data_IF_164703311913
#
_entry.id   IF_164703311913
#
_cell.length_a   1.000
_cell.length_b   1.000
_cell.length_c   1.000
_cell.angle_alpha   90.00
_cell.angle_beta   90.00
_cell.angle_gamma   90.00
#
_symmetry.space_group_name_H-M   'P 1'
#
loop_
_entity.id
_entity.type
_entity.pdbx_description
1 polymer ?
#
# COMPACT_ATOMS: atom_id res chain seq x y z
N UNK A 1 0.80 7.61 17.93
CA UNK A 1 -0.63 7.22 19.72
C UNK A 1 -1.61 7.28 19.71
N UNK A 2 -2.24 8.49 19.58
CA UNK A 2 -3.64 9.38 19.18
C UNK A 2 -4.08 9.01 17.59
N UNK A 3 -3.09 9.30 17.10
CA UNK A 3 -3.76 8.72 15.43
C UNK A 3 -4.40 6.65 15.62
N UNK A 4 -3.75 5.55 16.69
CA UNK A 4 -4.08 4.56 16.23
C UNK A 4 -5.72 5.29 17.18
N UNK A 5 -5.16 6.01 18.90
CA UNK A 5 -6.70 5.16 19.62
C UNK A 5 -8.11 6.34 19.02
N UNK A 6 -7.52 7.31 17.52
CA UNK A 6 -8.88 7.68 17.18
C UNK A 6 -9.61 6.58 16.06
N UNK A 7 -8.36 6.15 15.57
CA UNK A 7 -8.86 4.94 14.59
C UNK A 7 -9.45 3.69 15.09
N UNK A 8 -8.93 3.55 15.99
CA UNK A 8 -9.45 2.16 16.80
C UNK A 8 -10.61 1.89 17.74
N UNK A 9 -11.41 3.09 17.62
CA UNK A 9 -12.11 3.92 19.00
C UNK A 9 -11.52 3.81 20.03
N UNK A 10 -11.02 4.15 20.37
CA UNK A 10 -9.93 4.48 22.19
C UNK A 10 -9.56 3.32 22.20
N UNK A 11 -8.69 2.32 21.70
CA UNK A 11 -7.73 1.46 22.23
C UNK A 11 -6.12 2.16 22.29
N UNK A 12 -5.20 1.55 22.84
CA UNK A 12 -3.62 2.22 23.04
C UNK A 12 -2.93 0.90 22.26
N UNK A 13 -1.80 1.40 21.42
CA UNK A 13 -1.40 0.32 20.34
C UNK A 13 -0.15 -0.61 21.81
N UNK A 14 -0.35 -0.60 23.03
CA UNK A 14 0.51 -1.02 23.55
C UNK A 14 0.42 -1.01 24.33
N UNK A 15 -1.16 -1.55 24.49
CA UNK A 15 -2.08 -2.15 25.53
C UNK A 15 -2.78 -1.48 26.98
N UNK A 16 -3.00 -1.52 27.72
CA UNK A 16 -3.59 -1.08 28.66
C UNK A 16 -3.30 -0.98 30.11
N UNK A 17 -2.99 -0.16 30.76
CA UNK A 17 -2.73 -0.12 32.23
C UNK A 17 -1.14 -0.53 32.15
N UNK A 18 -0.73 -0.86 33.52
CA UNK A 18 0.78 -1.00 34.02
C UNK A 18 1.50 -1.53 32.59
N UNK A 19 1.10 -2.32 31.77
CA UNK A 19 1.86 -2.76 30.69
C UNK A 19 1.89 -1.75 30.01
N UNK A 20 1.59 -1.10 29.66
CA UNK A 20 1.69 -0.21 28.52
C UNK A 20 3.41 0.57 28.41
N UNK A 21 3.68 0.85 29.71
CA UNK A 21 5.32 1.64 29.91
C UNK A 21 6.12 0.30 29.12
N UNK A 22 5.80 -1.00 29.76
CA UNK A 22 6.76 -1.92 29.55
C UNK A 22 6.74 -1.84 27.94
N UNK A 23 5.07 -2.50 27.01
CA UNK A 23 5.31 -2.50 26.25
C UNK A 23 6.15 -1.37 25.60
N UNK A 24 5.55 -0.10 25.78
CA UNK A 24 6.94 0.58 24.63
C UNK A 24 8.31 0.35 25.10
N UNK A 25 9.16 0.37 26.24
CA UNK A 25 10.05 0.21 26.38
C UNK A 25 10.58 -1.18 25.58
N UNK A 26 9.82 -2.47 25.71
CA UNK A 26 9.91 -3.51 24.70
C UNK A 26 9.92 -3.20 23.03
N UNK A 27 9.37 -2.36 22.70
CA UNK A 27 8.93 -2.23 20.77
C UNK A 27 7.56 -3.19 21.13
N UNK A 28 6.86 -3.88 22.02
CA UNK A 28 5.95 -4.21 21.86
C UNK A 28 4.46 -3.98 21.56
N UNK A 29 3.49 -3.80 20.54
CA UNK A 29 2.67 -3.18 19.97
C UNK A 29 1.70 -3.82 19.04
N UNK A 30 0.14 -3.64 19.24
CA UNK A 30 -0.81 -4.44 18.62
C UNK A 30 -1.22 -3.37 17.90
N UNK A 31 -1.70 -3.46 16.36
CA UNK A 31 -2.78 -2.65 15.47
C UNK A 31 -4.17 -3.44 15.37
N UNK A 32 -3.98 -4.26 15.58
CA UNK A 32 -5.56 -5.40 15.39
C UNK A 32 -6.95 -4.48 14.64
N UNK A 33 -7.11 -3.45 15.66
CA UNK A 33 -8.33 -2.78 15.53
C UNK A 33 -8.38 -1.83 14.46
N UNK A 34 -7.32 -1.81 13.92
CA UNK A 34 -7.43 -0.76 12.98
C UNK A 34 -7.49 -1.51 11.22
N UNK A 35 -8.03 -1.74 10.52
CA UNK A 35 -8.08 -2.26 9.35
C UNK A 35 -7.42 -1.83 8.16
N UNK A 36 -6.96 -0.71 7.96
CA UNK A 36 -7.04 0.23 6.97
C UNK A 36 -5.40 -0.02 6.96
N UNK A 37 -4.86 -0.70 6.09
CA UNK A 37 -3.09 -1.03 5.61
C UNK A 37 -2.46 0.21 5.95
N UNK A 38 -3.01 1.44 5.10
CA UNK A 38 -2.34 2.60 4.87
C UNK A 38 -1.98 2.98 6.00
N UNK A 39 -3.45 3.17 6.95
CA UNK A 39 -3.33 3.94 8.54
C UNK A 39 -2.23 3.05 9.52
N UNK A 40 -2.15 1.33 9.23
CA UNK A 40 -1.05 0.74 9.79
C UNK A 40 0.48 1.25 9.29
N UNK A 41 0.66 1.12 8.42
CA UNK A 41 2.21 1.49 7.95
C UNK A 41 2.65 3.11 8.72
N UNK A 42 1.46 3.94 8.62
CA UNK A 42 1.68 5.30 9.31
C UNK A 42 1.85 5.43 11.04
N UNK A 43 0.86 4.34 11.31
CA UNK A 43 1.23 4.40 12.98
C UNK A 43 2.39 3.84 13.08
N UNK A 44 2.54 2.74 12.53
CA UNK A 44 3.96 1.74 12.85
C UNK A 44 5.21 2.27 12.94
N UNK A 45 5.59 3.23 11.65
CA UNK A 45 6.67 4.34 11.20
C UNK A 45 6.69 5.46 12.80
N UNK A 46 4.94 6.19 13.12
CA UNK A 46 5.57 7.00 14.01
C UNK A 46 5.41 6.45 15.56
N UNK A 47 5.15 4.92 15.68
CA UNK A 47 5.95 4.63 17.17
C UNK A 47 7.13 3.81 17.13
N UNK A 48 7.94 3.93 15.94
CA UNK A 48 8.92 3.22 15.87
C UNK A 48 9.79 3.26 16.97
N UNK A 49 10.38 2.01 17.78
CA UNK A 49 11.03 2.07 18.90
C UNK A 49 12.30 3.03 18.89
N UNK A 50 13.20 3.02 17.52
CA UNK A 50 14.28 3.71 17.00
C UNK A 50 13.64 5.38 17.15
N UNK A 51 14.00 6.08 18.02
CA UNK A 51 13.12 8.01 18.26
C UNK A 51 13.31 8.48 16.82
N UNK A 52 15.09 7.96 15.81
CA UNK A 52 15.73 8.63 15.04
C UNK A 52 14.77 7.70 13.70
N UNK A 53 13.98 6.87 13.33
CA UNK A 53 13.73 6.21 12.55
C UNK A 53 11.87 6.64 12.25
N UNK A 54 11.46 7.59 13.34
CA UNK A 54 9.98 8.21 13.28
C UNK A 54 10.10 9.37 12.38
N UNK A 55 9.10 9.50 12.17
CA UNK A 55 9.20 10.51 11.15
C UNK A 55 8.61 12.04 11.21
N UNK A 56 9.10 12.43 10.78
CA UNK A 56 8.78 14.03 11.25
C UNK A 56 7.35 14.55 10.97
N UNK A 57 6.48 15.58 11.15
CA UNK A 57 5.04 15.73 11.13
C UNK A 57 5.20 16.28 10.13
N UNK A 58 6.29 16.83 9.14
CA UNK A 58 5.72 17.21 8.00
C UNK A 58 6.01 16.13 6.48
N UNK A 59 6.46 14.82 7.52
CA UNK A 59 7.23 14.01 6.14
C UNK A 59 5.42 13.07 6.75
N UNK A 60 4.81 13.05 7.91
CA UNK A 60 3.53 12.60 8.26
C UNK A 60 2.46 13.01 7.28
N UNK A 61 2.38 13.98 6.97
CA UNK A 61 1.82 14.84 6.70
C UNK A 61 1.88 14.44 4.90
N UNK A 62 2.82 13.89 4.50
CA UNK A 62 3.02 13.58 3.10
C UNK A 62 1.94 12.23 2.77
N UNK A 63 2.08 11.27 4.03
CA UNK A 63 1.62 10.00 3.83
C UNK A 63 0.81 9.73 2.97
N UNK A 64 0.65 8.81 2.51
CA UNK A 64 -0.54 8.28 1.70
C UNK A 64 -1.77 8.31 2.28
N UNK A 65 -2.04 8.20 4.05
CA UNK A 65 -3.10 8.59 4.58
C UNK A 65 -3.86 9.37 4.32
N UNK A 66 -3.10 10.60 4.21
CA UNK A 66 -3.78 12.11 4.55
C UNK A 66 -3.82 12.40 3.03
N UNK A 67 -3.74 11.35 1.73
CA UNK A 67 -3.68 11.67 0.26
C UNK A 67 -5.77 12.07 0.09
N UNK A 68 -6.00 13.05 -0.89
CA UNK A 68 -7.06 12.89 -1.40
C UNK A 68 -7.14 11.15 -2.73
N UNK A 69 -8.47 11.26 -2.83
CA UNK A 69 -8.79 10.36 -3.95
C UNK A 69 -8.03 10.62 -5.20
N UNK A 70 -8.20 12.36 -5.26
CA UNK A 70 -7.64 12.31 -6.84
C UNK A 70 -6.27 11.70 -6.83
N UNK A 71 -5.45 12.13 -5.87
CA UNK A 71 -3.93 12.32 -5.43
C UNK A 71 -3.87 10.52 -5.51
N UNK A 72 -4.40 10.03 -5.34
CA UNK A 72 -4.24 8.13 -4.88
C UNK A 72 -3.94 7.94 -6.95
N UNK A 73 -5.39 8.42 -6.92
CA UNK A 73 -5.25 7.96 -8.70
C UNK A 73 -4.44 8.21 -9.30
N UNK A 74 -3.86 9.73 -9.17
CA UNK A 74 -3.05 10.12 -10.05
C UNK A 74 -1.74 9.65 -9.94
N UNK A 75 -1.21 9.33 -8.13
CA UNK A 75 -0.12 8.70 -8.09
C UNK A 75 -0.04 7.20 -9.00
N UNK A 76 -1.40 6.46 -8.96
CA UNK A 76 -1.35 4.90 -9.70
C UNK A 76 -0.89 5.33 -11.24
N UNK A 77 -1.59 6.08 -11.94
CA UNK A 77 -1.38 7.08 -13.50
C UNK A 77 0.31 6.86 -13.48
N UNK A 78 0.81 7.93 -12.52
CA UNK A 78 2.16 8.47 -12.78
C UNK A 78 3.15 6.70 -12.96
N UNK A 79 2.46 5.57 -11.61
CA UNK A 79 3.50 4.79 -11.13
C UNK A 79 2.80 3.80 -12.73
N UNK A 80 1.91 4.00 -13.77
CA UNK A 80 1.40 2.95 -14.41
C UNK A 80 2.17 3.72 -16.01
N UNK A 81 2.40 4.70 -15.75
CA UNK A 81 3.62 5.76 -16.88
C UNK A 81 4.78 5.44 -16.98
N UNK A 82 5.77 4.94 -15.85
CA UNK A 82 6.86 4.35 -15.62
C UNK A 82 7.54 3.67 -17.00
N UNK A 83 8.23 3.44 -17.28
CA UNK A 83 8.79 2.39 -18.60
C UNK A 83 8.45 1.08 -17.88
N UNK A 84 9.20 0.66 -16.98
CA UNK A 84 8.62 -0.65 -16.24
C UNK A 84 7.31 -1.68 -16.34
N UNK A 85 6.39 -0.46 -15.71
CA UNK A 85 4.96 -0.48 -16.04
C UNK A 85 4.72 -0.43 -17.58
N UNK A 86 4.99 0.21 -18.46
CA UNK A 86 4.53 0.28 -19.85
C UNK A 86 5.02 -0.79 -20.48
N UNK A 87 6.29 -1.31 -20.50
CA UNK A 87 7.19 -2.57 -20.32
C UNK A 87 6.83 -3.58 -19.92
N UNK A 88 5.67 -4.02 -19.00
CA UNK A 88 5.45 -5.05 -18.16
C UNK A 88 5.26 -6.55 -18.64
N UNK A 89 4.85 -6.70 -20.18
CA UNK A 89 4.67 -7.63 -21.10
C UNK A 89 5.97 -8.30 -21.23
N UNK A 90 7.37 -7.70 -20.85
CA UNK A 90 8.44 -8.22 -21.37
C UNK A 90 9.65 -7.69 -19.71
N UNK A 91 8.56 -7.34 -18.65
CA UNK A 91 9.47 -6.94 -17.79
C UNK A 91 10.58 -7.60 -16.92
N UNK A 92 11.61 -6.62 -16.79
CA UNK A 92 13.12 -7.91 -16.12
C UNK A 92 12.83 -8.44 -14.99
N UNK A 93 12.50 -9.81 -15.02
CA UNK A 93 12.61 -10.97 -13.87
C UNK A 93 13.40 -10.39 -12.73
N UNK A 94 14.42 -9.56 -12.45
CA UNK A 94 15.14 -9.03 -11.50
C UNK A 94 14.01 -8.25 -10.40
N UNK A 95 13.00 -7.22 -11.47
CA UNK A 95 12.36 -6.36 -10.77
C UNK A 95 11.32 -7.02 -10.34
N UNK A 96 10.97 -8.00 -11.31
CA UNK A 96 9.60 -8.66 -10.60
C UNK A 96 9.86 -9.11 -9.01
N UNK A 97 11.08 -9.58 -9.19
CA UNK A 97 11.23 -10.45 -7.51
C UNK A 97 11.77 -9.30 -6.32
N UNK A 98 12.38 -8.43 -7.05
CA UNK A 98 12.07 -7.04 -6.04
C UNK A 98 11.01 -6.62 -5.88
N UNK A 99 10.47 -6.47 -6.29
CA UNK A 99 8.82 -6.14 -6.32
C UNK A 99 7.75 -7.18 -5.52
N UNK A 100 8.11 -8.87 -5.35
CA UNK A 100 7.56 -9.51 -4.85
C UNK A 100 8.05 -9.69 -3.36
N UNK A 101 9.76 -9.59 -2.92
CA UNK A 101 10.46 -9.30 -1.74
C UNK A 101 9.43 -7.80 -1.11
N UNK A 102 9.00 -6.63 -1.61
CA UNK A 102 8.15 -5.65 -0.95
C UNK A 102 6.69 -5.96 -0.81
N UNK A 103 6.46 -6.83 -1.32
CA UNK A 103 4.75 -7.18 -1.15
C UNK A 103 4.41 -8.91 -0.64
N UNK A 104 5.87 -9.17 0.24
CA UNK A 104 5.47 -10.04 1.25
C UNK A 104 4.18 -10.14 1.63
N UNK A 105 3.50 -11.31 1.86
CA UNK A 105 2.00 -11.23 2.13
C UNK A 105 1.24 -10.58 1.05
N UNK A 106 1.03 -10.04 0.49
CA UNK A 106 -0.22 -9.80 -0.51
C UNK A 106 0.45 -9.91 -1.89
N UNK A 107 -0.01 -10.92 -2.48
CA UNK A 107 0.43 -11.07 -4.36
C UNK A 107 -0.89 -10.71 -5.01
N UNK A 108 0.17 -9.86 -6.07
CA UNK A 108 -1.19 -9.32 -7.09
C UNK A 108 -1.14 -10.38 -8.26
N UNK A 109 -0.48 -11.31 -8.24
CA UNK A 109 -1.03 -12.66 -8.78
C UNK A 109 -2.63 -13.13 -8.95
N UNK A 110 -3.30 -12.55 -10.06
CA UNK A 110 -4.50 -13.18 -10.34
C UNK A 110 -5.18 -11.83 -10.04
N UNK A 111 -4.66 -10.66 -10.50
CA UNK A 111 -5.70 -9.60 -9.78
C UNK A 111 -6.70 -9.41 -10.73
N UNK A 112 -6.96 -9.99 -11.93
CA UNK A 112 -8.21 -9.86 -12.70
C UNK A 112 -9.21 -10.88 -12.45
N UNK A 113 -8.66 -12.11 -11.58
CA UNK A 113 -10.04 -12.48 -10.44
C UNK A 113 -10.84 -11.53 -9.59
N UNK A 114 -9.86 -10.26 -9.45
CA UNK A 114 -10.63 -9.70 -8.25
C UNK A 114 -12.11 -8.19 -8.97
N UNK A 115 -11.26 -8.81 -10.18
CA UNK A 115 -12.15 -7.16 -11.22
C UNK A 115 -13.61 -7.88 -12.16
N UNK A 116 -14.39 -7.26 -12.36
CA UNK A 116 -15.52 -7.64 -13.30
C UNK A 116 -14.92 -8.11 -14.60
N UNK A 117 -15.30 -9.26 -14.87
CA UNK A 117 -14.92 -10.36 -16.08
C UNK A 117 -15.17 -9.38 -17.65
N UNK A 118 -16.72 -9.00 -17.07
CA UNK A 118 -16.13 -8.18 -18.86
C UNK A 118 -15.47 -6.56 -19.05
N UNK A 119 -15.25 -6.29 -17.37
CA UNK A 119 -14.61 -4.69 -17.48
C UNK A 119 -12.71 -5.80 -18.22
N UNK A 120 -12.21 -6.61 -17.29
CA UNK A 120 -11.13 -7.29 -18.31
C UNK A 120 -11.18 -7.60 -19.57
N UNK A 121 -12.01 -8.41 -20.11
CA UNK A 121 -12.88 -8.36 -21.35
C UNK A 121 -11.84 -7.15 -22.09
N UNK A 122 -13.46 -6.67 -22.11
CA UNK A 122 -13.00 -4.87 -22.65
C UNK A 122 -11.29 -4.61 -23.10
N UNK A 123 -10.72 -4.39 -21.92
CA UNK A 123 -9.83 -3.85 -21.84
C UNK A 123 -8.41 -4.60 -22.40
N UNK A 124 -8.88 -5.89 -22.58
CA UNK A 124 -7.47 -6.78 -22.68
C UNK A 124 -7.81 -6.95 -24.40
N UNK A 125 -9.27 -7.09 -24.88
CA UNK A 125 -9.48 -7.20 -26.27
C UNK A 125 -9.12 -6.23 -27.12
N UNK A 126 -8.28 -5.27 -26.65
CA UNK A 126 -8.00 -3.83 -27.66
C UNK A 126 -6.61 -3.77 -27.36
N UNK A 127 -5.54 -5.07 -27.10
CA UNK A 127 -4.21 -5.13 -26.74
C UNK A 127 -3.72 -6.52 -26.91
N UNK A 128 -2.52 -7.03 -26.54
CA UNK A 128 -1.87 -8.31 -25.95
C UNK A 128 -2.57 -8.24 -24.33
N UNK A 129 -2.95 -9.17 -23.82
CA UNK A 129 -3.34 -9.09 -22.65
C UNK A 129 -2.50 -8.74 -21.44
N UNK A 130 -2.50 -8.19 -20.50
CA UNK A 130 -2.08 -7.72 -19.49
C UNK A 130 -1.49 -8.57 -18.55
N UNK A 131 -0.25 -8.98 -17.95
CA UNK A 131 0.30 -10.22 -17.47
C UNK A 131 -0.33 -9.77 -15.73
N UNK A 132 -0.38 -10.89 -15.50
CA UNK A 132 -1.03 -10.77 -14.13
C UNK A 132 0.23 -10.41 -12.76
N UNK A 133 0.29 -9.57 -12.98
CA UNK A 133 1.43 -9.31 -11.80
C UNK A 133 1.51 -7.72 -11.29
N UNK A 134 2.32 -7.90 -10.96
CA UNK A 134 2.46 -5.94 -10.06
C UNK A 134 2.39 -4.78 -11.14
N UNK A 135 3.44 -4.98 -12.07
CA UNK A 135 3.64 -4.10 -13.79
C UNK A 135 1.91 -3.65 -14.43
N UNK A 136 1.46 -5.52 -14.55
CA UNK A 136 0.03 -5.80 -15.19
C UNK A 136 -0.66 -4.68 -15.06
N UNK A 137 -0.97 -4.76 -13.75
CA UNK A 137 -2.05 -4.05 -12.76
C UNK A 137 -1.45 -2.62 -12.55
N UNK A 138 -0.76 -2.18 -12.45
CA UNK A 138 -0.62 -0.40 -12.65
C UNK A 138 -0.73 0.09 -14.04
N UNK A 139 -0.09 -0.73 -14.78
CA UNK A 139 -0.74 -0.10 -16.58
C UNK A 139 -1.69 -0.38 -16.97
N UNK A 140 -2.79 -1.62 -16.28
CA UNK A 140 -4.15 -1.81 -16.59
C UNK A 140 -4.98 -0.47 -15.74
N UNK A 141 -4.99 -0.22 -14.81
CA UNK A 141 -5.32 0.54 -13.91
C UNK A 141 -5.21 2.07 -14.73
N UNK A 142 -3.84 2.47 -14.99
CA UNK A 142 -3.50 4.14 -15.80
C UNK A 142 -4.32 3.53 -17.20
N UNK A 143 -4.47 3.15 -17.79
CA UNK A 143 -5.01 2.71 -19.69
C UNK A 143 -6.46 3.13 -19.04
N UNK A 144 -6.96 2.44 -17.88
CA UNK A 144 -8.44 2.09 -17.17
C UNK A 144 -8.87 3.37 -17.05
N UNK A 145 -8.18 4.51 -16.48
CA UNK A 145 -8.43 6.01 -15.92
C UNK A 145 -8.24 7.10 -17.44
N UNK A 146 -7.86 6.21 -18.52
CA UNK A 146 -7.06 7.21 -19.48
C UNK A 146 -8.09 7.28 -20.56
N UNK A 147 -8.87 6.35 -20.77
CA UNK A 147 -10.10 5.60 -21.86
C UNK A 147 -11.35 5.06 -21.35
#
# INVERSE_FOLDING_TARGET
MLVYYILSGGHHPFGKGIRCEVNILDGKYSLEHVEDEIAKDLIERMINQEPKERPKVEDTLRHPFFWTNERRIDYLKRMGNEKEAENCRNADEDLLHALDEYTVGKTFCNWKTKLPPDLVCKMDGKKKAYPENTLGLLRFIRNLFEH
#
